data_IF_359275270736
#
_entry.id   IF_359275270736
#
_cell.length_a   1.000
_cell.length_b   1.000
_cell.length_c   1.000
_cell.angle_alpha   90.00
_cell.angle_beta   90.00
_cell.angle_gamma   90.00
#
_symmetry.space_group_name_H-M   'P 1'
#
loop_
_entity.id
_entity.type
_entity.pdbx_description
1 polymer ?
#
# COMPACT_ATOMS: atom_id res chain seq x y z
N UNK A 1 24.36 -72.31 17.03
CA UNK A 1 23.09 -72.44 17.20
C UNK A 1 21.57 -72.02 16.41
N UNK A 2 21.24 -73.33 15.20
CA UNK A 2 20.85 -72.78 13.90
C UNK A 2 18.89 -73.66 15.37
N UNK A 3 18.04 -73.44 14.87
CA UNK A 3 17.36 -73.17 13.56
C UNK A 3 16.57 -71.90 13.05
N UNK A 4 16.05 -71.14 12.00
CA UNK A 4 15.03 -71.54 10.76
C UNK A 4 13.60 -71.03 11.12
N UNK A 5 13.09 -71.05 10.17
CA UNK A 5 12.81 -70.61 8.46
C UNK A 5 11.38 -70.08 8.31
N UNK A 6 11.12 -69.45 7.71
CA UNK A 6 10.27 -69.54 6.60
C UNK A 6 8.87 -68.81 5.64
N UNK A 7 9.32 -68.37 4.23
CA UNK A 7 8.34 -68.55 3.35
C UNK A 7 7.12 -69.14 3.86
N UNK A 8 5.82 -68.69 2.75
CA UNK A 8 5.92 -68.24 1.51
C UNK A 8 4.56 -68.03 1.01
N UNK A 9 3.99 -67.15 0.17
CA UNK A 9 2.82 -67.40 -0.67
C UNK A 9 1.54 -66.96 -0.70
N UNK A 10 1.05 -66.05 -1.71
CA UNK A 10 -0.66 -65.76 -1.83
C UNK A 10 -1.38 -67.27 -2.42
N UNK A 11 -2.46 -67.66 -3.22
CA UNK A 11 -3.07 -66.35 -4.09
C UNK A 11 -4.70 -66.52 -3.66
N UNK A 12 -5.54 -65.08 -3.98
CA UNK A 12 -6.86 -65.37 -5.16
C UNK A 12 -8.57 -65.20 -4.75
N UNK A 13 -9.47 -64.92 -5.08
CA UNK A 13 -10.68 -65.24 -5.69
C UNK A 13 -11.79 -64.64 -4.89
N UNK A 14 -12.35 -64.24 -5.02
CA UNK A 14 -13.93 -63.59 -5.88
C UNK A 14 -14.68 -63.61 -5.75
N UNK A 15 -15.78 -62.39 -6.38
CA UNK A 15 -16.92 -62.60 -6.69
C UNK A 15 -17.23 -61.19 -6.05
N UNK A 16 -18.01 -60.20 -7.17
CA UNK A 16 -19.27 -59.85 -8.36
C UNK A 16 -20.58 -59.93 -6.94
N UNK A 17 -21.53 -59.38 -7.50
CA UNK A 17 -22.34 -57.93 -8.57
C UNK A 17 -23.25 -57.44 -7.39
N UNK A 18 -23.42 -55.80 -7.77
CA UNK A 18 -24.37 -54.88 -9.14
C UNK A 18 -24.09 -54.25 -8.93
N UNK A 19 -24.24 -52.93 -9.89
CA UNK A 19 -25.01 -52.37 -11.01
C UNK A 19 -26.24 -51.69 -10.17
N UNK A 20 -25.63 -49.81 -10.01
CA UNK A 20 -27.16 -49.55 -10.28
C UNK A 20 -26.86 -47.89 -10.93
N UNK A 21 -26.55 -47.45 -11.95
CA UNK A 21 -26.63 -46.33 -12.64
C UNK A 21 -27.96 -45.08 -12.21
N UNK A 22 -28.12 -44.28 -12.14
CA UNK A 22 -28.71 -43.43 -12.95
C UNK A 22 -28.09 -42.22 -12.88
N UNK A 23 -28.43 -41.65 -14.31
CA UNK A 23 -27.76 -40.66 -15.43
C UNK A 23 -27.33 -38.81 -14.71
N UNK A 24 -27.23 -38.29 -15.87
CA UNK A 24 -26.26 -37.05 -15.66
C UNK A 24 -27.69 -35.97 -15.12
N UNK A 25 -27.68 -35.15 -14.55
CA UNK A 25 -27.45 -34.11 -14.21
C UNK A 25 -27.10 -32.82 -14.57
N UNK A 26 -26.79 -31.78 -14.76
CA UNK A 26 -26.18 -30.02 -14.96
C UNK A 26 -25.67 -29.78 -13.69
N UNK A 27 -24.80 -28.52 -14.00
CA UNK A 27 -24.56 -28.10 -12.57
C UNK A 27 -25.49 -27.09 -12.39
N UNK A 28 -26.20 -27.03 -11.06
CA UNK A 28 -26.92 -26.33 -10.54
C UNK A 28 -26.30 -24.75 -10.07
N UNK A 29 -26.77 -23.80 -10.64
CA UNK A 29 -26.41 -22.16 -10.68
C UNK A 29 -26.49 -22.33 -9.23
N UNK A 30 -25.58 -21.88 -8.48
CA UNK A 30 -25.35 -21.17 -7.22
C UNK A 30 -25.73 -19.61 -7.70
N UNK A 31 -27.16 -20.27 -6.86
CA UNK A 31 -28.18 -18.78 -6.77
C UNK A 31 -27.61 -18.41 -5.71
N UNK A 32 -26.59 -16.80 -6.10
CA UNK A 32 -26.73 -15.69 -5.22
C UNK A 32 -27.73 -15.23 -4.33
N UNK A 33 -27.98 -15.47 -3.70
CA UNK A 33 -29.24 -15.09 -2.70
C UNK A 33 -28.94 -13.88 -1.73
N UNK A 34 -29.36 -13.07 -3.00
CA UNK A 34 -29.77 -11.25 -2.45
C UNK A 34 -30.38 -11.23 -1.75
N UNK A 35 -29.46 -10.62 -0.62
CA UNK A 35 -30.00 -10.19 0.83
C UNK A 35 -31.10 -9.14 0.22
N UNK A 36 -32.56 -9.46 0.22
CA UNK A 36 -33.47 -8.26 0.09
C UNK A 36 -33.77 -7.99 1.71
N UNK A 37 -33.43 -7.12 2.49
CA UNK A 37 -34.01 -6.33 3.85
C UNK A 37 -34.76 -5.39 3.12
N UNK A 38 -36.11 -5.69 3.53
CA UNK A 38 -37.19 -4.77 3.48
C UNK A 38 -36.94 -3.02 4.02
N UNK A 39 -37.49 -2.47 2.87
CA UNK A 39 -37.75 -0.70 3.55
C UNK A 39 -38.72 -1.07 4.35
N UNK A 40 -38.71 -0.69 5.38
CA UNK A 40 -39.93 -0.03 6.30
C UNK A 40 -39.63 1.01 6.64
N UNK A 41 -40.51 1.49 6.04
CA UNK A 41 -40.53 3.85 6.35
C UNK A 41 -40.83 3.64 7.58
N UNK A 42 -39.86 4.67 8.43
CA UNK A 42 -39.74 4.84 10.16
C UNK A 42 -39.83 6.35 9.90
N UNK A 43 -40.69 7.29 10.06
CA UNK A 43 -41.05 8.33 9.79
C UNK A 43 -39.95 9.64 10.45
N UNK A 44 -40.08 10.54 9.58
CA UNK A 44 -38.91 11.92 9.76
C UNK A 44 -39.24 12.59 10.93
N UNK A 45 -38.51 12.27 11.94
CA UNK A 45 -37.81 13.00 13.09
C UNK A 45 -36.20 12.89 12.60
N UNK A 46 -36.36 14.35 11.95
CA UNK A 46 -34.58 15.50 11.46
C UNK A 46 -34.42 15.86 12.84
N UNK A 47 -34.01 15.28 13.59
CA UNK A 47 -33.37 16.27 14.52
C UNK A 47 -31.98 16.40 13.86
N UNK A 48 -32.33 17.99 13.90
CA UNK A 48 -30.90 19.27 13.68
C UNK A 48 -29.95 18.56 14.46
N UNK A 49 -29.16 17.48 13.97
CA UNK A 49 -27.66 17.38 14.42
C UNK A 49 -26.75 18.62 13.80
N UNK A 50 -26.57 19.81 14.92
CA UNK A 50 -26.15 21.14 14.43
C UNK A 50 -24.38 20.70 14.09
N UNK A 51 -24.45 21.07 13.10
CA UNK A 51 -22.67 20.51 12.96
C UNK A 51 -21.67 21.42 13.67
N UNK A 52 -21.39 20.56 14.49
CA UNK A 52 -20.44 21.03 15.48
C UNK A 52 -19.39 22.00 14.67
N UNK A 53 -19.29 23.38 14.80
CA UNK A 53 -18.05 24.06 14.19
C UNK A 53 -17.04 23.58 14.49
N UNK A 54 -15.91 23.50 13.86
CA UNK A 54 -15.18 22.83 13.75
C UNK A 54 -14.05 23.58 14.76
N UNK A 55 -13.77 23.21 15.65
CA UNK A 55 -13.08 24.25 16.86
C UNK A 55 -11.73 24.89 16.23
N UNK A 56 -11.62 25.94 16.44
CA UNK A 56 -10.32 26.65 16.07
C UNK A 56 -9.61 27.26 17.15
N UNK A 57 -8.06 27.26 17.16
CA UNK A 57 -7.67 26.23 16.17
C UNK A 57 -8.02 24.71 16.67
N UNK A 58 -7.76 23.62 15.79
CA UNK A 58 -8.28 22.35 15.52
C UNK A 58 -7.52 21.28 16.54
N UNK A 59 -7.30 21.41 18.11
CA UNK A 59 -6.12 20.54 18.63
C UNK A 59 -7.66 19.52 19.17
N UNK A 60 -8.36 18.92 18.35
CA UNK A 60 -9.23 17.61 18.82
C UNK A 60 -8.52 16.74 19.16
N UNK A 61 -7.66 16.32 18.17
CA UNK A 61 -6.25 15.01 18.31
C UNK A 61 -5.19 15.20 19.12
N UNK A 62 -4.74 15.98 19.80
CA UNK A 62 -4.01 16.68 20.16
C UNK A 62 -3.40 15.72 21.70
N UNK A 63 -4.20 14.66 22.29
CA UNK A 63 -4.54 13.69 23.43
C UNK A 63 -3.21 14.60 24.40
N UNK A 64 -2.98 15.86 24.43
CA UNK A 64 -2.56 16.15 25.90
C UNK A 64 -3.08 17.53 25.95
N UNK A 65 -2.72 18.07 27.46
CA UNK A 65 -3.05 19.56 27.22
C UNK A 65 -2.35 20.49 26.80
N UNK A 66 -2.50 21.64 26.59
CA UNK A 66 -1.75 22.56 26.29
C UNK A 66 -2.10 24.12 26.94
N UNK A 67 -1.39 25.05 27.21
CA UNK A 67 -2.10 26.25 27.19
C UNK A 67 -2.17 27.62 26.08
N UNK A 68 -3.46 27.57 26.26
CA UNK A 68 -3.54 29.35 25.17
C UNK A 68 -2.70 30.42 25.37
N UNK A 69 -1.82 30.21 25.81
CA UNK A 69 -0.83 31.09 26.43
C UNK A 69 0.69 30.60 25.30
N UNK A 70 0.49 29.52 25.01
CA UNK A 70 1.73 29.49 23.92
C UNK A 70 1.80 29.96 22.85
N UNK A 71 3.04 30.20 22.02
CA UNK A 71 3.10 31.36 20.83
C UNK A 71 2.46 30.95 19.76
N UNK A 72 2.34 29.21 19.63
CA UNK A 72 1.90 28.48 17.91
C UNK A 72 0.27 29.09 18.19
N UNK A 73 -0.23 29.31 19.45
CA UNK A 73 -1.95 29.20 19.90
C UNK A 73 -2.17 30.77 19.59
N UNK A 74 -1.30 31.65 20.06
CA UNK A 74 -1.86 32.93 20.12
C UNK A 74 -1.66 33.32 18.46
N UNK A 75 -0.10 32.25 17.63
CA UNK A 75 -0.36 32.80 16.26
C UNK A 75 -1.87 32.31 15.56
N UNK A 76 -2.30 30.79 15.95
CA UNK A 76 -3.45 30.89 14.94
C UNK A 76 -4.37 31.94 15.51
N UNK A 77 -4.70 32.22 16.64
CA UNK A 77 -5.83 32.95 17.20
C UNK A 77 -5.87 34.39 16.66
N UNK A 78 -4.57 34.95 16.19
CA UNK A 78 -4.18 35.99 15.02
C UNK A 78 -5.19 35.89 13.80
N UNK A 79 -5.30 34.89 13.28
CA UNK A 79 -5.49 34.40 12.06
C UNK A 79 -6.45 33.91 11.85
N UNK A 80 -7.18 33.95 12.95
CA UNK A 80 -9.01 32.86 13.16
C UNK A 80 -10.03 33.29 12.67
N UNK A 81 -10.14 34.79 11.82
CA UNK A 81 -11.12 35.19 10.84
C UNK A 81 -10.65 35.38 9.49
N UNK A 82 -9.68 35.07 9.11
CA UNK A 82 -8.97 34.58 7.68
C UNK A 82 -9.64 33.45 7.36
N UNK A 83 -9.27 33.26 6.15
CA UNK A 83 -9.81 32.11 5.14
C UNK A 83 -10.73 32.15 3.97
N UNK A 84 -11.37 31.71 3.29
CA UNK A 84 -12.26 31.57 1.88
C UNK A 84 -13.64 30.87 2.26
N UNK A 85 -14.38 31.65 2.43
CA UNK A 85 -15.84 31.06 2.74
C UNK A 85 -16.43 30.24 0.94
N UNK A 86 -16.27 28.25 1.76
CA UNK A 86 -16.31 27.59 0.52
C UNK A 86 -17.47 27.42 0.10
N UNK A 87 -17.68 27.60 -1.34
CA UNK A 87 -18.84 27.18 -2.67
C UNK A 87 -19.28 26.16 -2.21
N UNK A 88 -20.24 26.16 -2.56
CA UNK A 88 -21.66 24.91 -2.43
C UNK A 88 -20.85 24.14 -3.29
N UNK A 89 -20.96 23.04 -2.59
CA UNK A 89 -20.61 21.37 -2.90
C UNK A 89 -19.83 21.07 -4.30
N UNK A 90 -19.03 20.86 -4.42
CA UNK A 90 -18.13 20.06 -5.55
C UNK A 90 -18.31 18.88 -5.77
N UNK A 91 -18.12 18.20 -7.19
CA UNK A 91 -18.47 16.74 -6.98
C UNK A 91 -17.25 16.40 -6.37
N UNK A 92 -16.64 14.95 -6.78
CA UNK A 92 -15.82 14.15 -6.12
C UNK A 92 -14.60 14.62 -6.75
N UNK A 93 -14.15 15.29 -5.99
CA UNK A 93 -12.36 16.01 -6.35
C UNK A 93 -11.25 16.03 -4.95
N UNK A 94 -10.79 15.21 -5.43
CA UNK A 94 -9.28 14.97 -4.67
C UNK A 94 -7.89 16.33 -4.76
N UNK A 95 -8.13 16.92 -4.20
CA UNK A 95 -7.46 18.18 -4.02
C UNK A 95 -5.95 17.62 -3.64
N UNK A 96 -5.53 16.85 -2.71
CA UNK A 96 -3.70 16.23 -2.19
C UNK A 96 -3.72 16.17 -3.76
N UNK A 97 -4.40 14.75 -4.34
CA UNK A 97 -3.49 14.18 -5.82
C UNK A 97 -3.18 15.25 -6.88
N UNK A 98 -4.63 15.89 -6.70
CA UNK A 98 -4.16 17.13 -7.99
C UNK A 98 -3.16 18.06 -7.46
N UNK A 99 -2.68 18.54 -6.39
CA UNK A 99 -1.87 19.41 -5.70
C UNK A 99 -0.75 18.90 -6.47
N UNK A 100 -0.01 17.61 -5.98
CA UNK A 100 1.07 17.10 -6.14
C UNK A 100 1.27 16.52 -7.82
N UNK A 101 0.19 16.18 -8.54
CA UNK A 101 0.26 15.87 -9.60
C UNK A 101 1.23 17.09 -10.19
N UNK A 102 0.72 18.15 -10.16
CA UNK A 102 0.80 19.41 -10.56
C UNK A 102 2.41 20.46 -10.56
N UNK A 103 2.33 20.29 -8.84
CA UNK A 103 3.11 20.36 -8.60
C UNK A 103 4.99 19.57 -8.90
N UNK A 104 4.53 18.04 -9.50
CA UNK A 104 5.63 17.46 -10.23
C UNK A 104 5.75 17.71 -11.66
N UNK A 105 5.41 18.12 -12.09
CA UNK A 105 5.29 19.02 -13.81
C UNK A 105 6.17 20.30 -13.67
N UNK A 106 7.09 20.24 -14.82
CA UNK A 106 7.98 21.17 -15.11
C UNK A 106 7.47 22.59 -15.26
N UNK A 107 6.34 22.53 -15.96
CA UNK A 107 5.28 24.00 -15.82
C UNK A 107 3.93 23.46 -15.49
N UNK A 108 3.24 24.20 -14.51
CA UNK A 108 1.83 24.64 -14.56
C UNK A 108 1.81 25.59 -14.78
N UNK A 109 0.19 25.64 -15.34
CA UNK A 109 -0.26 27.06 -15.76
C UNK A 109 -1.10 27.54 -14.75
N UNK A 110 -1.45 29.07 -14.72
CA UNK A 110 -2.31 29.68 -13.52
C UNK A 110 -3.87 29.04 -13.66
N UNK A 111 -4.60 28.47 -14.72
CA UNK A 111 -5.19 27.89 -14.72
C UNK A 111 -5.89 26.20 -13.91
N UNK A 112 -4.55 25.82 -14.38
CA UNK A 112 -4.81 24.29 -13.79
C UNK A 112 -4.22 24.41 -11.81
N UNK A 113 -3.52 25.75 -11.59
CA UNK A 113 -3.29 25.66 -10.33
C UNK A 113 -4.85 26.52 -9.63
N UNK A 114 -5.29 27.36 -10.41
CA UNK A 114 -6.86 27.77 -10.31
C UNK A 114 -7.98 26.73 -9.86
N UNK A 115 -7.63 25.13 -10.79
CA UNK A 115 -8.78 24.00 -11.10
C UNK A 115 -8.14 23.43 -9.20
N UNK A 116 -6.65 23.42 -8.83
CA UNK A 116 -6.41 22.61 -7.67
C UNK A 116 -7.04 23.58 -6.49
N UNK A 117 -6.96 24.48 -6.50
CA UNK A 117 -7.47 26.12 -5.22
C UNK A 117 -9.19 25.60 -5.20
N UNK A 118 -9.97 25.77 -6.07
CA UNK A 118 -11.25 25.59 -6.39
C UNK A 118 -11.41 24.37 -5.94
N UNK A 119 -11.27 23.06 -6.04
CA UNK A 119 -10.88 21.78 -5.64
C UNK A 119 -10.69 21.64 -4.06
N UNK A 120 -9.61 22.50 -3.29
CA UNK A 120 -9.47 22.27 -2.50
C UNK A 120 -10.32 23.15 -1.56
N UNK A 121 -10.89 24.26 -1.44
CA UNK A 121 -11.54 25.03 -1.31
C UNK A 121 -13.14 24.66 -1.29
N UNK A 122 -13.90 23.76 -2.38
CA UNK A 122 -14.72 22.98 -2.14
C UNK A 122 -14.80 21.42 -1.77
N UNK A 123 -13.92 21.27 -1.34
CA UNK A 123 -13.20 19.91 -0.35
C UNK A 123 -13.10 19.99 0.74
N UNK A 124 -12.88 21.17 1.05
CA UNK A 124 -12.01 21.71 2.45
C UNK A 124 -11.25 21.13 2.95
N UNK A 125 -10.14 21.20 1.91
CA UNK A 125 -8.66 20.09 2.05
C UNK A 125 -8.02 21.64 2.39
N UNK A 126 -7.70 21.52 3.85
CA UNK A 126 -6.54 22.78 4.55
C UNK A 126 -5.38 22.24 4.27
N UNK A 127 -4.82 21.20 4.40
CA UNK A 127 -3.86 21.04 3.60
C UNK A 127 -3.20 21.84 2.29
N UNK A 128 -3.82 21.69 1.55
CA UNK A 128 -3.72 22.22 0.16
C UNK A 128 -4.17 23.54 0.23
N UNK A 129 -4.68 23.79 0.48
CA UNK A 129 -5.11 25.46 0.79
C UNK A 129 -3.85 26.57 1.46
N UNK A 130 -3.53 25.43 2.66
CA UNK A 130 -2.54 26.03 3.71
C UNK A 130 -1.13 25.98 2.39
N UNK A 131 -0.89 24.65 1.77
CA UNK A 131 0.51 24.72 0.77
C UNK A 131 0.31 25.53 -0.11
N UNK A 132 -0.60 25.83 -0.98
CA UNK A 132 -1.23 26.97 -1.87
C UNK A 132 -0.83 27.77 -1.82
N UNK A 133 -1.13 28.93 -0.66
CA UNK A 133 -1.05 29.90 0.07
C UNK A 133 0.58 30.07 0.65
N UNK A 134 0.98 28.98 0.97
CA UNK A 134 2.72 28.94 1.62
C UNK A 134 3.94 29.34 1.02
N UNK A 135 3.37 28.77 -0.88
CA UNK A 135 3.82 28.74 -1.50
C UNK A 135 3.96 29.57 -2.77
N UNK A 136 2.44 30.43 -2.71
CA UNK A 136 2.32 31.32 -3.84
C UNK A 136 1.89 30.22 -5.27
N UNK A 137 1.83 28.96 -5.36
CA UNK A 137 1.11 28.36 -6.37
C UNK A 137 -0.44 29.10 -6.54
N UNK A 138 -0.74 29.11 -7.91
CA UNK A 138 -1.99 29.92 -8.13
C UNK A 138 -2.61 31.21 -7.13
N UNK A 139 -2.04 30.90 -6.44
CA UNK A 139 -2.41 32.56 -5.44
C UNK A 139 -0.92 33.00 -5.06
N UNK A 140 -1.40 34.54 -4.91
CA UNK A 140 -0.33 35.63 -4.41
C UNK A 140 0.39 34.83 -3.40
N UNK A 141 1.32 34.46 -2.73
CA UNK A 141 1.85 34.18 -1.76
C UNK A 141 1.35 34.81 -0.36
N UNK A 142 0.47 33.98 0.55
CA UNK A 142 -0.08 34.94 1.82
C UNK A 142 0.35 33.98 2.78
N UNK A 143 1.11 34.13 3.82
CA UNK A 143 1.97 33.44 5.15
C UNK A 143 0.90 33.31 6.53
N UNK A 144 -0.01 34.32 6.32
CA UNK A 144 -1.28 34.63 7.51
C UNK A 144 -2.50 33.59 7.01
N UNK A 145 -3.17 33.32 5.44
CA UNK A 145 -3.67 32.97 4.95
C UNK A 145 -3.55 31.03 4.92
N UNK A 146 -2.10 30.73 5.08
CA UNK A 146 -1.19 29.48 4.85
C UNK A 146 -1.49 29.67 6.10
N UNK A 147 -1.13 29.80 7.67
CA UNK A 147 -1.07 29.66 8.73
C UNK A 147 -2.82 29.62 9.29
N UNK A 148 -3.97 30.51 8.82
CA UNK A 148 -5.21 29.94 9.17
C UNK A 148 -5.47 28.47 9.32
N UNK A 149 -5.06 27.85 7.53
CA UNK A 149 -5.65 27.00 7.36
C UNK A 149 -4.83 25.41 8.15
N UNK A 150 -3.46 25.96 8.34
CA UNK A 150 -2.43 25.15 9.30
C UNK A 150 -3.00 24.94 10.44
N UNK A 151 -3.40 25.80 11.11
CA UNK A 151 -4.38 25.90 12.22
C UNK A 151 -5.63 25.14 12.19
N UNK A 152 -6.28 24.50 11.32
CA UNK A 152 -7.52 23.90 11.10
C UNK A 152 -7.52 22.67 10.86
N UNK A 153 -6.24 22.11 10.60
CA UNK A 153 -5.87 20.78 10.27
C UNK A 153 -6.37 19.72 10.81
N UNK A 154 -6.94 18.46 10.62
CA UNK A 154 -7.66 17.83 11.61
C UNK A 154 -6.26 16.21 12.07
N UNK A 155 -6.28 15.61 13.21
CA UNK A 155 -5.43 14.32 13.23
C UNK A 155 -3.66 14.90 13.15
N UNK A 156 -3.98 16.51 13.63
CA UNK A 156 -2.30 16.85 13.83
C UNK A 156 -1.80 16.64 15.26
N UNK A 157 -0.46 15.92 15.52
CA UNK A 157 0.29 16.58 17.02
C UNK A 157 0.15 17.43 17.07
N UNK A 158 0.18 17.78 18.63
CA UNK A 158 0.83 19.13 19.01
C UNK A 158 2.28 19.58 18.87
N UNK A 159 2.97 18.69 18.68
CA UNK A 159 4.66 19.07 18.01
C UNK A 159 4.62 19.41 16.85
N UNK A 160 3.34 18.57 16.01
CA UNK A 160 3.52 19.07 14.60
C UNK A 160 3.00 20.32 14.45
N UNK A 161 1.81 20.70 15.31
CA UNK A 161 1.39 22.35 15.33
C UNK A 161 2.53 23.26 15.46
N UNK A 162 2.80 22.73 16.54
CA UNK A 162 4.01 23.70 16.52
C UNK A 162 5.32 24.07 15.74
N UNK A 163 5.65 23.12 15.52
CA UNK A 163 6.54 23.57 14.08
C UNK A 163 6.36 23.83 13.18
N UNK A 164 4.62 23.41 12.21
CA UNK A 164 4.55 24.29 11.19
C UNK A 164 4.13 25.25 11.60
N UNK A 165 3.71 26.39 12.30
CA UNK A 165 3.39 27.19 12.99
C UNK A 165 4.68 28.35 12.85
N UNK A 166 6.18 27.38 13.69
CA UNK A 166 6.79 28.04 13.81
C UNK A 166 7.71 28.33 12.26
N UNK A 167 7.56 26.96 11.42
CA UNK A 167 7.66 27.31 9.73
C UNK A 167 7.29 27.97 9.43
N UNK A 168 5.81 28.42 9.30
CA UNK A 168 4.92 29.39 8.57
C UNK A 168 5.28 30.91 8.54
N UNK A 169 5.82 31.19 10.45
CA UNK A 169 6.04 32.82 10.65
C UNK A 169 7.45 32.92 10.76
N UNK A 170 7.96 32.26 10.61
CA UNK A 170 9.88 32.39 10.69
C UNK A 170 10.16 33.08 9.36
N UNK A 171 9.36 33.11 8.61
CA UNK A 171 9.69 33.70 6.75
C UNK A 171 10.80 32.69 6.14
N UNK A 172 11.40 31.85 6.51
CA UNK A 172 11.75 30.72 5.81
C UNK A 172 11.99 30.33 5.09
N UNK A 173 12.34 31.32 3.84
CA UNK A 173 11.77 30.31 2.73
C UNK A 173 13.47 29.36 2.11
N UNK A 174 12.99 28.15 2.27
CA UNK A 174 14.11 27.32 2.41
C UNK A 174 13.69 27.27 0.46
N UNK A 175 15.12 26.52 0.25
CA UNK A 175 15.30 26.34 -1.40
C UNK A 175 13.99 24.96 -2.23
N UNK A 176 13.78 24.92 -1.08
CA UNK A 176 12.30 23.43 -1.43
C UNK A 176 10.95 24.29 -1.15
N UNK A 177 9.37 23.86 -1.57
CA UNK A 177 8.37 24.12 -1.63
C UNK A 177 7.97 24.29 -0.19
N UNK A 178 7.39 24.71 0.71
CA UNK A 178 6.92 24.20 2.14
C UNK A 178 5.89 23.11 2.04
N UNK A 179 6.16 22.01 2.23
CA UNK A 179 5.31 20.55 2.29
C UNK A 179 4.26 20.24 3.81
N UNK A 180 3.06 19.98 3.86
CA UNK A 180 2.57 19.51 5.43
C UNK A 180 3.47 18.16 5.61
N UNK A 181 4.29 17.67 4.51
CA UNK A 181 5.22 16.65 5.49
C UNK A 181 6.68 17.41 6.07
N UNK A 182 6.84 18.38 6.21
CA UNK A 182 8.68 18.97 6.68
C UNK A 182 7.93 18.71 7.91
N UNK A 183 6.68 18.99 8.72
CA UNK A 183 7.05 19.08 10.22
C UNK A 183 6.17 17.80 10.93
N UNK A 184 6.06 16.75 10.52
CA UNK A 184 5.90 15.37 10.54
C UNK A 184 6.47 15.06 11.87
N UNK A 185 5.62 14.63 13.21
CA UNK A 185 5.74 13.64 14.17
C UNK A 185 5.41 12.75 14.94
N UNK A 186 4.63 12.91 14.13
CA UNK A 186 3.29 11.10 14.63
C UNK A 186 3.15 10.60 13.58
N UNK A 187 2.99 9.21 13.99
CA UNK A 187 3.00 7.82 12.99
C UNK A 187 1.59 8.34 12.11
N UNK A 188 0.33 8.90 12.19
CA UNK A 188 -1.07 9.15 11.43
C UNK A 188 -0.42 9.91 10.38
N UNK A 189 0.64 10.95 10.82
CA UNK A 189 0.79 11.93 10.02
C UNK A 189 2.20 11.48 8.84
N UNK A 190 2.88 10.69 9.16
CA UNK A 190 3.90 9.67 8.78
C UNK A 190 3.40 8.52 7.33
N UNK A 191 1.87 8.40 7.74
CA UNK A 191 1.20 7.56 6.92
C UNK A 191 0.62 8.41 6.61
N UNK A 192 -0.17 9.30 6.33
CA UNK A 192 -0.34 10.47 5.33
C UNK A 192 0.35 10.51 4.07
N UNK A 193 1.67 10.68 4.15
CA UNK A 193 3.10 11.54 3.89
C UNK A 193 3.99 10.35 2.92
N UNK A 194 3.52 8.99 3.89
CA UNK A 194 3.85 8.07 2.95
C UNK A 194 2.61 7.31 1.96
N UNK A 195 1.97 7.91 2.10
CA UNK A 195 0.49 7.65 0.85
C UNK A 195 0.99 8.44 -0.34
N UNK A 196 1.45 10.04 -0.31
CA UNK A 196 1.27 11.02 -0.95
C UNK A 196 2.21 10.81 -1.59
N UNK A 197 4.00 9.92 -0.95
CA UNK A 197 4.96 9.22 -1.73
C UNK A 197 4.58 8.29 -2.63
N UNK A 198 4.33 7.21 -1.94
CA UNK A 198 3.36 6.05 -2.84
C UNK A 198 2.71 6.56 -4.39
N UNK A 199 1.57 7.42 -3.92
CA UNK A 199 0.99 8.01 -5.16
C UNK A 199 1.76 8.73 -6.35
N UNK A 200 2.53 9.34 -5.80
CA UNK A 200 3.74 9.52 -6.82
C UNK A 200 4.58 8.90 -7.24
N UNK A 201 4.89 7.75 -7.04
CA UNK A 201 5.84 6.53 -7.30
C UNK A 201 4.88 5.94 -8.56
N UNK A 202 4.08 5.66 -7.49
CA UNK A 202 2.94 4.84 -8.50
C UNK A 202 2.60 5.30 -10.13
N UNK A 203 2.16 6.65 -9.62
CA UNK A 203 1.86 7.52 -11.40
C UNK A 203 3.71 6.91 -12.65
N UNK A 204 4.97 7.29 -11.69
CA UNK A 204 5.86 6.75 -12.64
C UNK A 204 6.14 5.43 -12.88
N UNK A 205 5.59 4.63 -12.28
CA UNK A 205 5.98 2.51 -12.14
C UNK A 205 4.56 2.48 -13.36
N UNK A 206 3.53 3.12 -13.22
CA UNK A 206 2.57 2.78 -14.24
C UNK A 206 3.30 3.34 -15.64
N UNK A 207 3.31 4.46 -15.81
CA UNK A 207 3.67 4.95 -16.79
C UNK A 207 5.09 4.04 -17.31
N UNK A 208 6.02 3.74 -16.77
CA UNK A 208 7.24 2.74 -16.98
C UNK A 208 6.71 1.71 -17.59
N UNK A 209 5.69 0.95 -17.11
CA UNK A 209 5.11 -0.31 -16.93
C UNK A 209 3.89 -0.10 -18.51
N UNK A 210 3.50 0.95 -18.76
CA UNK A 210 2.85 1.22 -19.57
C UNK A 210 3.39 1.40 -21.19
N UNK A 211 4.56 1.41 -21.12
CA UNK A 211 5.72 1.73 -21.90
C UNK A 211 6.19 1.05 -22.26
N UNK A 212 6.17 -0.65 -21.84
CA UNK A 212 7.05 -2.15 -22.20
C UNK A 212 5.05 -2.71 -22.40
N UNK A 213 4.04 -2.69 -22.04
CA UNK A 213 2.70 -3.26 -22.56
C UNK A 213 2.48 -2.35 -23.52
N UNK A 214 2.77 -1.52 -24.37
CA UNK A 214 2.08 -1.12 -25.32
C UNK A 214 3.00 -1.60 -26.81
N UNK A 215 4.24 -2.33 -26.40
CA UNK A 215 5.20 -2.95 -27.18
C UNK A 215 4.75 -4.30 -27.07
N UNK A 216 3.99 -5.30 -26.25
CA UNK A 216 3.87 -6.57 -26.28
C UNK A 216 2.49 -7.24 -27.17
N UNK A 217 2.49 -8.11 -27.65
CA UNK A 217 1.56 -8.78 -28.35
C UNK A 217 -0.09 -8.91 -27.60
N UNK A 218 -0.76 -9.26 -28.12
CA UNK A 218 -1.78 -9.24 -27.79
C UNK A 218 -2.26 -10.56 -26.64
N UNK A 219 -1.25 -12.13 -26.86
CA UNK A 219 -0.88 -12.60 -26.10
C UNK A 219 0.10 -11.97 -24.68
N UNK A 220 0.86 -11.51 -25.17
CA UNK A 220 1.89 -10.78 -24.05
C UNK A 220 1.09 -9.63 -23.44
N UNK A 221 -0.09 -9.03 -23.76
CA UNK A 221 -0.78 -8.41 -22.56
C UNK A 221 -1.19 -9.17 -21.88
N UNK A 222 -2.68 -10.07 -22.32
CA UNK A 222 -3.03 -11.01 -21.58
C UNK A 222 -2.32 -11.71 -20.58
N UNK A 223 -0.98 -11.83 -20.55
CA UNK A 223 0.01 -12.43 -19.90
C UNK A 223 0.69 -11.57 -19.01
N UNK A 224 0.43 -10.25 -19.08
CA UNK A 224 1.13 -9.26 -18.43
C UNK A 224 -0.25 -8.56 -17.44
N UNK A 225 -1.56 -8.69 -18.21
CA UNK A 225 -2.50 -8.54 -17.25
C UNK A 225 -2.56 -9.46 -16.06
N UNK A 226 -2.36 -10.89 -16.11
CA UNK A 226 -2.49 -12.31 -15.12
C UNK A 226 -1.07 -11.55 -14.30
N UNK A 227 -0.08 -11.42 -14.48
CA UNK A 227 1.04 -11.33 -13.90
C UNK A 227 0.82 -10.45 -12.68
N UNK A 228 0.08 -9.22 -13.40
CA UNK A 228 0.19 -7.77 -12.50
C UNK A 228 -1.22 -8.32 -11.81
N UNK A 229 -2.00 -9.10 -11.74
CA UNK A 229 -2.84 -9.36 -10.58
C UNK A 229 -2.41 -10.45 -9.61
N UNK A 230 -1.72 -11.22 -10.21
CA UNK A 230 -0.71 -12.21 -9.11
C UNK A 230 0.18 -11.78 -8.56
N UNK A 231 0.53 -10.28 -8.85
CA UNK A 231 2.07 -9.64 -8.63
C UNK A 231 1.00 -9.03 -7.07
N UNK A 232 -0.36 -7.96 -7.27
CA UNK A 232 -0.86 -7.30 -6.39
C UNK A 232 -1.19 -8.67 -5.30
N UNK A 233 -1.77 -9.76 -5.49
CA UNK A 233 -2.52 -10.60 -4.65
C UNK A 233 -0.92 -10.76 -3.32
N UNK A 234 0.16 -11.28 -4.06
CA UNK A 234 1.49 -11.27 -3.33
C UNK A 234 1.32 -10.40 -2.47
N UNK A 235 1.75 -8.87 -3.04
CA UNK A 235 1.90 -7.62 -2.05
C UNK A 235 1.01 -7.71 -1.37
N UNK A 236 -0.31 -7.97 -1.01
CA UNK A 236 -1.35 -7.58 -0.29
C UNK A 236 -1.24 -8.45 0.77
N UNK A 237 -0.49 -9.83 0.61
CA UNK A 237 -0.52 -10.77 1.58
C UNK A 237 1.04 -10.31 2.39
N UNK A 238 1.93 -9.71 1.84
CA UNK A 238 2.99 -9.11 2.22
C UNK A 238 3.06 -8.30 2.93
N UNK A 239 2.03 -7.37 3.24
CA UNK A 239 1.63 -6.73 4.28
C UNK A 239 1.08 -6.93 5.69
N UNK A 240 0.99 -8.51 5.63
CA UNK A 240 1.02 -8.96 6.99
C UNK A 240 2.36 -9.82 7.19
N UNK A 241 3.49 -9.38 6.63
CA UNK A 241 4.57 -9.69 6.80
C UNK A 241 5.68 -8.60 7.38
N UNK A 242 5.01 -7.64 7.78
CA UNK A 242 5.34 -6.05 8.28
C UNK A 242 5.21 -6.25 9.93
N UNK A 243 6.01 -5.44 10.89
CA UNK A 243 5.39 -5.30 12.27
C UNK A 243 4.70 -4.15 12.43
N UNK A 244 3.31 -4.24 13.21
CA UNK A 244 2.32 -3.12 13.71
C UNK A 244 2.57 -2.75 14.67
N UNK A 245 3.69 -2.92 15.21
CA UNK A 245 4.14 -1.83 16.55
C UNK A 245 4.49 -0.48 16.24
N UNK A 246 4.14 0.09 17.38
CA UNK A 246 4.11 1.65 17.19
C UNK A 246 3.55 2.43 15.93
N UNK A 247 3.10 3.65 16.72
CA UNK A 247 2.35 4.61 15.38
C UNK A 247 2.76 4.78 14.24
N UNK A 248 4.05 4.08 13.79
CA UNK A 248 4.48 4.66 12.57
C UNK A 248 4.05 3.14 11.16
N UNK A 249 3.53 2.18 12.32
CA UNK A 249 3.20 0.81 11.64
C UNK A 249 2.57 0.91 10.31
N UNK A 250 1.51 2.09 10.35
CA UNK A 250 0.66 1.82 8.62
C UNK A 250 2.03 2.58 7.51
N UNK A 251 2.96 3.54 8.08
CA UNK A 251 3.92 3.67 7.18
C UNK A 251 4.53 3.00 6.46
N UNK A 252 5.16 2.16 7.57
CA UNK A 252 5.73 0.63 7.13
C UNK A 252 5.34 -0.01 6.03
N UNK A 253 3.84 -0.40 6.77
CA UNK A 253 3.35 -1.18 5.33
C UNK A 253 3.05 -0.35 4.06
N UNK A 254 2.92 0.85 3.81
CA UNK A 254 2.99 1.43 2.81
C UNK A 254 4.32 1.50 2.08
N UNK A 255 5.33 1.71 2.64
CA UNK A 255 6.56 1.55 2.44
C UNK A 255 7.34 0.01 2.03
N UNK A 256 6.87 -1.00 2.44
CA UNK A 256 7.05 -2.36 2.12
C UNK A 256 6.30 -2.21 0.82
N UNK A 257 5.28 -2.44 1.06
CA UNK A 257 4.49 -2.24 -0.88
C UNK A 257 5.35 -1.53 -1.96
N UNK A 258 5.34 -0.07 -1.70
CA UNK A 258 5.90 0.08 -2.73
C UNK A 258 7.08 0.08 -2.96
N UNK A 259 7.85 -0.83 -2.01
CA UNK A 259 9.16 -1.62 -2.24
C UNK A 259 8.95 -2.70 -3.32
N UNK A 260 8.12 -3.43 -2.76
CA UNK A 260 7.64 -4.50 -3.90
C UNK A 260 7.30 -4.30 -5.08
N UNK A 261 6.27 -3.02 -4.99
CA UNK A 261 6.03 -2.71 -6.47
C UNK A 261 7.37 -2.19 -7.42
N UNK A 262 8.01 -1.65 -6.64
CA UNK A 262 9.44 -1.00 -7.15
C UNK A 262 10.29 -2.23 -7.81
N UNK A 263 10.09 -2.96 -6.86
CA UNK A 263 10.54 -4.59 -7.40
C UNK A 263 10.33 -5.11 -8.67
N UNK A 264 9.21 -5.59 -8.39
CA UNK A 264 8.19 -6.12 -9.46
C UNK A 264 8.48 -4.89 -10.84
N UNK A 265 8.53 -3.97 -10.89
CA UNK A 265 8.08 -2.85 -11.95
C UNK A 265 9.89 -3.10 -12.69
N UNK A 266 11.02 -3.20 -11.75
CA UNK A 266 12.52 -3.22 -11.97
C UNK A 266 12.48 -4.69 -13.12
N UNK A 267 12.01 -6.02 -12.06
CA UNK A 267 12.06 -6.86 -12.70
C UNK A 267 11.61 -7.07 -13.86
N UNK A 268 10.22 -6.67 -14.06
CA UNK A 268 9.46 -5.99 -15.08
C UNK A 268 10.61 -5.95 -16.67
N UNK A 269 11.01 -4.71 -16.15
CA UNK A 269 11.69 -3.73 -17.35
C UNK A 269 12.81 -5.04 -17.71
N UNK A 270 14.04 -5.46 -16.86
CA UNK A 270 14.79 -6.19 -16.78
C UNK A 270 14.90 -7.42 -17.63
N UNK A 271 12.91 -8.54 -17.49
CA UNK A 271 13.09 -9.13 -17.98
C UNK A 271 13.02 -8.95 -19.73
N UNK A 272 12.40 -7.92 -19.91
CA UNK A 272 11.78 -6.88 -21.34
C UNK A 272 13.37 -6.29 -21.94
N UNK A 273 14.20 -5.89 -20.72
CA UNK A 273 15.55 -5.49 -21.11
C UNK A 273 16.59 -6.85 -21.41
N UNK A 274 16.46 -7.99 -21.10
CA UNK A 274 17.45 -8.98 -21.36
C UNK A 274 18.24 -8.45 -19.93
N UNK A 275 18.21 -7.92 -19.15
CA UNK A 275 18.92 -7.67 -18.11
C UNK A 275 19.33 -9.01 -17.07
N UNK A 276 19.13 -10.16 -17.52
CA UNK A 276 18.69 -11.67 -16.48
C UNK A 276 19.94 -11.78 -15.94
N UNK A 277 20.60 -12.34 -14.64
CA UNK A 277 21.39 -12.80 -14.43
C UNK A 277 21.53 -14.23 -14.93
N UNK A 278 22.98 -14.97 -15.19
CA UNK A 278 23.07 -16.03 -15.80
C UNK A 278 22.41 -17.27 -15.14
N UNK A 279 22.07 -17.74 -16.26
CA UNK A 279 20.77 -19.49 -15.84
C UNK A 279 21.52 -20.24 -15.99
N UNK A 280 21.54 -21.59 -15.31
CA UNK A 280 21.54 -22.91 -15.50
C UNK A 280 20.62 -23.61 -14.36
N UNK A 281 20.47 -24.62 -14.51
CA UNK A 281 19.46 -25.79 -13.94
C UNK A 281 19.95 -25.85 -12.69
N UNK A 282 20.94 -25.63 -12.66
CA UNK A 282 22.33 -26.33 -11.04
C UNK A 282 22.29 -25.00 -10.22
N UNK A 283 21.82 -23.59 -10.75
CA UNK A 283 21.90 -22.49 -10.08
C UNK A 283 20.46 -22.19 -9.59
N UNK A 284 19.67 -22.58 -10.62
CA UNK A 284 18.29 -22.15 -10.06
C UNK A 284 18.01 -23.39 -9.17
N UNK A 285 18.39 -24.46 -8.77
CA UNK A 285 17.92 -25.62 -8.17
C UNK A 285 18.94 -24.57 -6.08
N UNK A 286 20.04 -24.17 -6.63
CA UNK A 286 20.78 -24.31 -5.33
C UNK A 286 20.03 -23.13 -4.96
N UNK A 287 19.47 -22.03 -5.45
CA UNK A 287 18.62 -20.42 -4.84
C UNK A 287 17.45 -21.25 -4.54
N UNK A 288 16.79 -22.27 -4.86
CA UNK A 288 15.80 -22.58 -4.57
C UNK A 288 15.66 -23.89 -2.94
N UNK A 289 17.00 -23.96 -2.68
CA UNK A 289 17.03 -24.85 -1.56
C UNK A 289 17.57 -23.47 -0.71
N UNK A 290 18.08 -22.57 -1.25
CA UNK A 290 18.69 -21.20 -0.19
C UNK A 290 17.07 -20.54 0.42
N UNK A 291 16.14 -20.41 -0.38
CA UNK A 291 15.05 -20.09 -0.41
C UNK A 291 14.47 -21.21 0.88
N UNK A 292 14.29 -22.20 0.44
CA UNK A 292 13.55 -23.19 1.67
C UNK A 292 14.79 -23.08 2.74
N UNK A 293 15.85 -22.90 2.68
CA UNK A 293 16.32 -22.99 4.26
C UNK A 293 16.11 -21.40 4.53
N UNK A 294 16.59 -19.95 4.15
CA UNK A 294 15.55 -19.10 4.76
C UNK A 294 14.06 -19.03 5.08
N UNK A 295 13.05 -19.93 4.29
CA UNK A 295 11.96 -19.58 5.14
C UNK A 295 11.90 -20.94 6.31
N UNK A 296 12.52 -21.49 6.41
CA UNK A 296 12.44 -22.68 7.55
C UNK A 296 13.20 -21.93 9.03
N UNK A 297 14.34 -21.00 8.23
CA UNK A 297 14.73 -19.95 9.69
C UNK A 297 13.50 -19.49 9.96
N UNK A 298 13.13 -18.56 9.42
CA UNK A 298 11.67 -17.61 9.71
C UNK A 298 10.63 -18.35 10.43
N UNK A 299 10.27 -19.30 9.89
CA UNK A 299 9.78 -20.36 10.53
C UNK A 299 10.03 -21.46 11.88
N UNK A 300 10.80 -21.05 12.04
CA UNK A 300 11.75 -21.49 13.08
C UNK A 300 11.50 -20.65 14.82
N UNK A 301 11.51 -19.35 14.38
CA UNK A 301 11.59 -18.03 15.22
C UNK A 301 10.31 -18.29 15.88
N UNK A 302 9.93 -18.69 17.28
CA UNK A 302 9.22 -19.17 17.83
C UNK A 302 9.08 -17.34 18.60
N UNK A 303 7.68 -17.18 19.86
CA UNK A 303 7.26 -15.88 19.82
C UNK A 303 7.80 -16.47 21.80
N UNK A 304 8.14 -15.13 22.46
CA UNK A 304 8.65 -15.62 23.98
C UNK A 304 7.48 -14.73 24.57
N UNK A 305 6.51 -13.99 24.11
CA UNK A 305 4.95 -13.74 24.69
C UNK A 305 4.38 -14.43 24.88
N UNK A 306 3.50 -14.35 25.79
CA UNK A 306 2.41 -14.87 26.89
C UNK A 306 1.22 -15.07 25.58
N UNK A 307 0.40 -15.71 25.33
CA UNK A 307 -0.97 -15.56 24.45
C UNK A 307 -0.72 -15.20 22.79
N UNK A 308 0.32 -15.36 22.38
CA UNK A 308 0.62 -14.26 20.85
C UNK A 308 1.54 -15.99 20.35
N UNK A 309 1.53 -17.10 20.57
CA UNK A 309 2.58 -18.49 20.34
C UNK A 309 2.77 -18.49 18.75
N UNK A 310 1.48 -17.76 18.04
CA UNK A 310 2.10 -18.41 16.71
C UNK A 310 2.87 -16.77 16.00
N UNK A 311 3.36 -15.95 16.35
CA UNK A 311 4.17 -14.72 15.94
C UNK A 311 5.66 -15.15 15.93
N UNK A 312 6.33 -14.23 15.03
CA UNK A 312 7.81 -14.59 14.85
C UNK A 312 8.53 -13.79 15.87
N UNK A 313 8.55 -14.10 16.35
CA UNK A 313 9.86 -13.22 17.61
C UNK A 313 8.39 -12.36 18.61
N UNK A 314 9.13 -11.22 19.09
CA UNK A 314 8.40 -10.24 19.47
C UNK A 314 7.54 -9.35 18.64
N UNK A 315 7.94 -9.54 17.19
CA UNK A 315 6.83 -8.82 16.47
C UNK A 315 5.09 -9.20 16.18
N UNK A 316 4.42 -8.11 15.68
CA UNK A 316 3.17 -9.09 15.37
C UNK A 316 2.85 -9.50 13.93
N UNK A 317 4.17 -9.97 13.35
CA UNK A 317 4.28 -10.90 12.33
C UNK A 317 3.54 -12.16 12.64
N UNK A 318 2.77 -12.91 12.02
CA UNK A 318 2.73 -14.42 12.69
C UNK A 318 3.10 -15.37 11.54
N UNK A 319 3.29 -16.93 11.67
CA UNK A 319 4.08 -18.08 10.91
C UNK A 319 2.67 -17.78 10.04
N UNK A 320 1.61 -18.00 10.24
CA UNK A 320 0.22 -17.81 9.57
C UNK A 320 0.58 -16.46 8.38
N UNK A 321 0.75 -15.96 8.44
CA UNK A 321 1.01 -14.70 7.52
C UNK A 321 1.87 -14.97 6.45
N UNK A 322 3.04 -15.41 6.88
CA UNK A 322 4.69 -16.00 5.99
C UNK A 322 4.15 -16.73 5.53
N UNK A 323 2.93 -18.13 5.83
CA UNK A 323 3.15 -19.40 4.75
C UNK A 323 1.74 -18.79 3.21
N UNK A 324 1.38 -17.54 3.73
CA UNK A 324 0.07 -17.07 2.85
C UNK A 324 1.08 -16.64 1.90
N UNK A 325 1.93 -15.69 2.40
CA UNK A 325 2.86 -14.94 1.24
C UNK A 325 3.61 -15.73 0.78
N UNK A 326 4.19 -16.83 1.11
CA UNK A 326 4.80 -17.84 0.24
C UNK A 326 4.46 -18.45 -0.81
N UNK A 327 3.13 -18.80 -0.40
CA UNK A 327 2.08 -19.33 -1.23
C UNK A 327 1.56 -18.42 -2.19
N UNK A 328 1.28 -17.26 -2.57
CA UNK A 328 1.13 -16.16 -3.40
C UNK A 328 2.53 -15.56 -4.08
N UNK A 329 3.69 -15.65 -3.46
CA UNK A 329 4.85 -15.56 -3.80
C UNK A 329 5.37 -16.47 -5.16
N UNK A 330 4.72 -17.80 -5.16
CA UNK A 330 5.10 -18.77 -5.56
C UNK A 330 3.99 -18.93 -6.99
N UNK A 331 2.65 -18.42 -6.82
CA UNK A 331 1.99 -18.34 -7.89
C UNK A 331 2.38 -16.62 -8.47
N UNK A 332 2.87 -16.05 -8.53
CA UNK A 332 3.20 -14.66 -8.64
C UNK A 332 4.54 -14.95 -9.62
N UNK A 333 5.66 -15.78 -8.77
CA UNK A 333 7.14 -16.70 -9.85
C UNK A 333 6.44 -17.36 -10.90
N UNK A 334 5.80 -18.12 -10.59
CA UNK A 334 5.02 -18.98 -11.86
C UNK A 334 3.80 -17.90 -12.96
N UNK A 335 3.20 -16.93 -12.61
CA UNK A 335 2.88 -16.26 -13.41
C UNK A 335 4.10 -15.22 -14.59
N UNK A 336 4.99 -14.88 -13.51
CA UNK A 336 5.73 -14.28 -14.27
C UNK A 336 6.78 -14.94 -15.26
N UNK A 337 6.94 -16.01 -14.87
CA UNK A 337 7.26 -16.80 -16.09
C UNK A 337 6.71 -17.49 -17.05
N UNK A 338 5.68 -17.38 -17.19
CA UNK A 338 4.54 -17.32 -18.89
C UNK A 338 4.12 -16.00 -18.82
N UNK A 339 4.26 -14.80 -18.55
CA UNK A 339 4.89 -13.83 -18.92
C UNK A 339 5.47 -13.99 -19.81
N UNK A 340 7.30 -14.34 -19.10
CA UNK A 340 8.53 -13.80 -19.68
C UNK A 340 8.69 -14.71 -21.34
N UNK A 341 7.73 -16.02 -21.08
CA UNK A 341 7.55 -16.96 -22.31
C UNK A 341 7.09 -16.10 -23.24
N UNK A 342 6.55 -15.54 -23.19
CA UNK A 342 5.51 -14.32 -24.16
C UNK A 342 6.25 -12.55 -24.66
N UNK A 343 7.19 -12.89 -24.31
CA UNK A 343 8.21 -11.23 -24.77
C UNK A 343 8.70 -12.61 -25.85
N UNK A 344 8.76 -11.36 -26.86
CA UNK A 344 9.64 -11.58 -28.43
C UNK A 344 11.73 -12.16 -27.74
N UNK A 345 11.93 -12.00 -27.18
CA UNK A 345 12.95 -12.08 -26.37
C UNK A 345 13.07 -13.42 -25.95
N UNK A 346 11.93 -14.33 -25.84
CA UNK A 346 11.97 -15.49 -24.85
C UNK A 346 12.96 -15.90 -24.07
N UNK A 347 12.89 -14.94 -22.96
CA UNK A 347 14.20 -15.44 -22.09
C UNK A 347 14.12 -16.64 -21.23
N UNK A 348 15.27 -16.84 -20.82
CA UNK A 348 15.05 -18.32 -19.68
C UNK A 348 14.54 -18.14 -18.62
N UNK A 349 13.30 -18.95 -18.45
CA UNK A 349 12.86 -19.16 -17.23
C UNK A 349 13.54 -19.33 -15.80
N UNK A 350 15.04 -19.92 -16.20
CA UNK A 350 15.65 -19.79 -15.33
C UNK A 350 16.19 -19.12 -14.61
N UNK A 351 16.66 -17.93 -15.85
CA UNK A 351 17.16 -16.87 -15.03
C UNK A 351 15.93 -15.72 -14.86
N UNK A 352 14.84 -15.76 -15.05
CA UNK A 352 13.43 -15.26 -14.18
C UNK A 352 13.37 -16.06 -12.80
N UNK A 353 13.47 -17.21 -12.72
CA UNK A 353 12.99 -17.64 -11.20
C UNK A 353 14.30 -17.07 -10.36
N UNK A 354 15.46 -17.31 -10.67
CA UNK A 354 16.59 -16.98 -10.17
C UNK A 354 16.66 -15.26 -9.75
N UNK A 355 16.26 -14.79 -10.65
CA UNK A 355 15.91 -13.15 -10.35
C UNK A 355 15.28 -13.40 -9.05
N UNK A 356 13.68 -13.90 -9.14
CA UNK A 356 12.95 -13.53 -7.87
C UNK A 356 13.08 -13.55 -7.20
N UNK A 357 13.72 -15.46 -6.82
CA UNK A 357 13.68 -16.06 -6.14
C UNK A 357 15.30 -15.37 -4.97
N UNK A 358 15.80 -15.12 -5.95
CA UNK A 358 16.86 -14.12 -4.43
C UNK A 358 16.50 -13.00 -4.29
N UNK A 359 15.39 -12.57 -4.46
CA UNK A 359 14.49 -11.14 -4.11
C UNK A 359 13.89 -11.85 -3.05
N UNK A 360 12.92 -12.79 -2.84
CA UNK A 360 12.32 -13.52 -1.35
C UNK A 360 13.65 -13.94 -0.75
N UNK A 361 14.71 -14.46 -1.03
CA UNK A 361 15.29 -14.51 -0.32
C UNK A 361 15.76 -13.56 0.81
N UNK A 362 16.18 -12.71 -0.03
CA UNK A 362 16.43 -11.14 0.05
C UNK A 362 15.50 -10.77 2.01
N UNK A 363 14.06 -10.75 1.39
CA UNK A 363 13.25 -10.32 2.75
C UNK A 363 12.99 -11.51 3.29
N UNK A 364 12.82 -12.59 3.33
CA UNK A 364 12.74 -13.85 4.38
C UNK A 364 14.02 -13.33 5.44
N UNK A 365 15.39 -13.29 4.59
CA UNK A 365 16.75 -13.14 5.89
C UNK A 365 16.08 -11.75 6.27
N UNK A 366 15.72 -11.01 5.99
CA UNK A 366 15.30 -9.31 6.57
C UNK A 366 14.80 -10.16 7.70
N UNK A 367 13.56 -10.32 7.34
CA UNK A 367 12.10 -11.06 8.73
C UNK A 367 13.26 -12.05 9.93
N UNK A 368 14.29 -12.73 9.24
CA UNK A 368 14.75 -13.82 10.35
C UNK A 368 16.08 -12.45 11.09
N UNK A 369 16.34 -11.57 10.63
CA UNK A 369 17.33 -10.94 11.31
C UNK A 369 16.17 -9.88 12.50
N UNK A 370 15.32 -9.51 12.22
CA UNK A 370 14.71 -8.59 13.27
C UNK A 370 13.63 -9.68 14.02
#
# INVERSE_FOLDING_TARGET
MQPAAGHRQLPALAGAQSDERPRAGAPESVEMKAYHVACAAIGLLIASAGLAAQQYPNTSTFGVPFSKDEPWYQQCMRVADLGETPPRAAGDCHAGELYYAKRSQAVTSQGEWDQVRACAVASSDNAVLMMLYANGFGVQRNADIALHYACQLDFIAKAEMEARVEHLTSGRTGKAPFDQCDDITSGYMGGICASIREDLNKQVRDARLERVTKKLTPAGQQAFAKLRAAAEHYMDAAAGEVDMHGTAAHAFVLQHMGKLREQFMQAVLDTAGGKLPAASAAAYAERDARLNEAYKAVMAISSTQEGWPDRIGDSTISHAAVRDTERRWLAYRDAFTAFAAKLPSAPDAAAVKILLTSQRIAQLSNLARN
#
